data_IF_792877156412
#
_entry.id   IF_792877156412
#
_cell.length_a   1.000
_cell.length_b   1.000
_cell.length_c   1.000
_cell.angle_alpha   90.00
_cell.angle_beta   90.00
_cell.angle_gamma   90.00
#
_symmetry.space_group_name_H-M   'P 1'
#
loop_
_entity.id
_entity.type
_entity.pdbx_description
1 polymer ?
#
# COMPACT_ATOMS: atom_id res chain seq x y z
N UNK A 1 -16.69 -33.36 -7.91
CA UNK A 1 -16.11 -32.38 -7.12
C UNK A 1 -14.76 -32.29 -7.51
N UNK A 2 -14.12 -33.28 -7.90
CA UNK A 2 -12.99 -33.31 -7.82
C UNK A 2 -12.08 -32.42 -9.26
N UNK A 3 -13.04 -31.99 -10.37
CA UNK A 3 -12.57 -31.41 -11.73
C UNK A 3 -12.25 -30.14 -11.42
N UNK A 4 -13.35 -29.14 -10.68
CA UNK A 4 -12.81 -27.69 -10.18
C UNK A 4 -11.87 -27.23 -9.22
N UNK A 5 -11.69 -28.37 -8.50
CA UNK A 5 -10.34 -28.10 -7.50
C UNK A 5 -9.12 -28.25 -8.16
N UNK A 6 -9.14 -29.68 -9.12
CA UNK A 6 -7.77 -29.70 -9.69
C UNK A 6 -7.43 -28.66 -10.70
N UNK A 7 -8.20 -27.09 -10.97
CA UNK A 7 -8.20 -26.18 -12.17
C UNK A 7 -7.93 -24.95 -11.29
N UNK A 8 -8.05 -24.80 -10.07
CA UNK A 8 -7.95 -23.93 -8.81
C UNK A 8 -5.99 -24.26 -8.63
N UNK A 9 -6.11 -25.47 -8.33
CA UNK A 9 -4.20 -25.73 -7.98
C UNK A 9 -3.43 -25.36 -9.13
N UNK A 10 -3.38 -25.86 -10.48
CA UNK A 10 -2.99 -25.16 -11.45
C UNK A 10 -3.14 -23.56 -11.77
N UNK A 11 -4.05 -23.13 -10.90
CA UNK A 11 -4.08 -21.42 -11.45
C UNK A 11 -3.79 -20.59 -9.84
N UNK A 12 -2.82 -20.84 -8.73
CA UNK A 12 -2.70 -20.98 -7.61
C UNK A 12 -2.07 -19.52 -7.52
N UNK A 13 -0.76 -19.40 -8.62
CA UNK A 13 -0.50 -17.96 -8.61
C UNK A 13 -0.82 -17.13 -9.13
N UNK A 14 -1.70 -17.32 -9.47
CA UNK A 14 -2.55 -16.23 -10.59
C UNK A 14 -3.69 -15.62 -9.35
N UNK A 15 -4.24 -16.83 -8.82
CA UNK A 15 -5.16 -16.49 -7.67
C UNK A 15 -4.48 -15.50 -6.56
N UNK A 16 -3.22 -15.76 -6.36
CA UNK A 16 -2.12 -15.24 -5.00
C UNK A 16 -1.87 -13.90 -5.77
N UNK A 17 -1.88 -13.58 -6.72
CA UNK A 17 -1.38 -12.12 -7.55
C UNK A 17 -2.79 -11.49 -7.30
N UNK A 18 -3.84 -11.60 -7.89
CA UNK A 18 -5.11 -10.81 -7.82
C UNK A 18 -5.90 -10.70 -6.38
N UNK A 19 -5.13 -11.70 -5.80
CA UNK A 19 -5.94 -11.25 -3.67
C UNK A 19 -4.48 -10.51 -3.59
N UNK A 20 -3.03 -10.22 -3.91
CA UNK A 20 -2.55 -9.59 -3.48
C UNK A 20 -2.48 -8.14 -4.46
N UNK A 21 -3.38 -8.39 -4.97
CA UNK A 21 -3.59 -6.71 -5.91
C UNK A 21 -5.09 -6.25 -4.99
N UNK A 22 -5.70 -6.98 -4.83
CA UNK A 22 -7.11 -6.64 -3.81
C UNK A 22 -6.99 -5.89 -2.51
N UNK A 23 -5.62 -6.23 -2.10
CA UNK A 23 -5.45 -6.06 -0.84
C UNK A 23 -4.37 -5.10 -0.69
N UNK A 24 -3.29 -4.90 -1.66
CA UNK A 24 -2.20 -3.66 -2.01
C UNK A 24 -2.64 -2.29 -2.57
N UNK A 25 -3.46 -2.90 -3.26
CA UNK A 25 -4.46 -1.89 -4.27
C UNK A 25 -5.67 -1.34 -4.09
N UNK A 26 -6.14 -0.34 -4.36
CA UNK A 26 -7.46 0.53 -4.75
C UNK A 26 -8.29 -0.18 -6.48
N UNK A 27 -7.55 -1.02 -6.92
CA UNK A 27 -7.85 -1.54 -8.21
C UNK A 27 -9.18 -2.43 -8.23
N UNK A 28 -10.04 -2.40 -8.67
CA UNK A 28 -11.56 -3.13 -8.46
C UNK A 28 -11.00 -4.61 -8.93
N UNK A 29 -10.91 -5.70 -8.40
CA UNK A 29 -11.12 -7.17 -8.82
C UNK A 29 -12.38 -8.10 -8.75
N UNK A 30 -12.76 -8.86 -9.38
CA UNK A 30 -13.84 -9.27 -9.13
C UNK A 30 -14.39 -10.06 -7.99
N UNK A 31 -15.54 -10.22 -7.32
CA UNK A 31 -15.65 -10.51 -6.09
C UNK A 31 -14.99 -12.37 -5.88
N UNK A 32 -15.38 -13.00 -6.77
CA UNK A 32 -15.32 -14.47 -7.16
C UNK A 32 -13.90 -14.84 -7.35
N UNK A 33 -13.02 -13.79 -6.49
CA UNK A 33 -10.98 -13.89 -6.25
C UNK A 33 -10.81 -13.27 -4.86
N UNK A 34 -11.70 -13.19 -4.18
CA UNK A 34 -11.69 -12.09 -2.81
C UNK A 34 -12.10 -13.62 -1.63
N UNK A 35 -10.85 -14.35 -1.48
CA UNK A 35 -10.50 -15.34 -0.60
C UNK A 35 -9.80 -14.54 0.53
N UNK A 36 -10.79 -13.86 1.71
CA UNK A 36 -9.90 -13.56 3.09
C UNK A 36 -9.17 -14.20 3.49
N UNK A 37 -9.59 -15.64 3.81
CA UNK A 37 -8.67 -16.75 4.63
C UNK A 37 -7.60 -16.90 4.09
N UNK A 38 -7.41 -16.55 2.64
CA UNK A 38 -5.97 -17.40 2.15
C UNK A 38 -4.63 -15.85 1.91
N UNK A 39 -5.13 -14.55 2.24
CA UNK A 39 -4.11 -13.77 1.81
C UNK A 39 -2.83 -13.79 2.20
N UNK A 40 -2.65 -14.76 3.69
CA UNK A 40 -1.29 -15.55 3.67
C UNK A 40 -0.52 -16.39 2.60
N UNK A 41 -0.98 -16.39 1.84
CA UNK A 41 -0.26 -17.97 0.70
C UNK A 41 -0.09 -17.01 -0.31
N UNK A 42 -0.68 -15.41 -0.22
CA UNK A 42 -0.15 -14.89 -1.43
C UNK A 42 0.93 -13.59 -1.19
N UNK A 43 1.12 -13.84 -0.10
CA UNK A 43 2.44 -12.95 0.66
C UNK A 43 3.59 -12.96 -0.16
N UNK A 44 4.21 -13.99 -0.44
CA UNK A 44 5.02 -13.98 -1.63
C UNK A 44 5.10 -12.84 -2.97
N UNK A 45 3.75 -12.48 -3.28
CA UNK A 45 3.32 -11.71 -4.42
C UNK A 45 3.26 -10.45 -4.05
N UNK A 46 3.21 -10.10 -2.91
CA UNK A 46 3.21 -8.75 -2.09
C UNK A 46 4.30 -7.85 -2.57
N UNK A 47 6.02 -8.31 -3.01
CA UNK A 47 6.97 -8.14 -3.52
C UNK A 47 6.85 -7.67 -4.89
N UNK A 48 6.26 -8.20 -5.26
CA UNK A 48 5.58 -7.84 -6.96
C UNK A 48 4.66 -7.51 -7.19
N UNK A 49 4.09 -6.84 -6.55
CA UNK A 49 2.80 -6.05 -6.61
C UNK A 49 3.29 -4.51 -6.45
N UNK A 50 4.39 -4.10 -5.29
CA UNK A 50 5.33 -3.40 -5.10
C UNK A 50 6.27 -2.94 -6.43
N UNK A 51 6.37 -3.66 -6.88
CA UNK A 51 7.20 -3.45 -8.04
C UNK A 51 6.78 -3.14 -9.33
N UNK A 52 5.69 -3.43 -9.19
CA UNK A 52 4.84 -3.07 -10.29
C UNK A 52 4.60 -1.31 -10.36
N UNK A 53 3.95 -1.68 -8.99
CA UNK A 53 3.74 0.08 -8.75
C UNK A 53 4.94 0.88 -8.38
N UNK A 54 5.55 0.28 -8.47
CA UNK A 54 7.03 1.45 -8.36
C UNK A 54 7.51 1.42 -9.80
N UNK A 55 7.40 0.78 -10.90
CA UNK A 55 7.57 0.82 -12.46
C UNK A 55 6.49 1.89 -12.83
N UNK A 56 5.06 1.46 -12.30
CA UNK A 56 4.21 2.34 -12.98
C UNK A 56 4.17 4.28 -12.25
N UNK A 57 4.59 4.30 -11.12
CA UNK A 57 4.34 5.40 -10.37
C UNK A 57 5.87 6.19 -10.81
N UNK A 58 6.81 5.27 -11.10
CA UNK A 58 8.67 5.78 -11.66
C UNK A 58 8.44 6.16 -13.56
N UNK A 59 7.10 5.63 -14.44
CA UNK A 59 7.19 5.99 -15.29
C UNK A 59 6.50 7.20 -15.52
N UNK A 60 5.50 7.46 -14.73
CA UNK A 60 4.99 8.49 -14.56
C UNK A 60 5.71 9.86 -14.10
N UNK A 61 7.34 9.45 -13.17
CA UNK A 61 7.72 10.71 -13.10
C UNK A 61 8.69 10.74 -14.10
N UNK A 62 9.13 9.24 -14.89
CA UNK A 62 9.80 10.19 -16.09
C UNK A 62 9.43 10.22 -17.29
N UNK A 63 8.37 10.36 -17.39
CA UNK A 63 7.12 11.36 -18.68
C UNK A 63 6.99 12.22 -18.12
N UNK A 64 6.93 13.41 -16.79
CA UNK A 64 6.91 14.35 -16.10
C UNK A 64 8.03 14.87 -16.59
N UNK A 65 9.22 14.34 -16.11
CA UNK A 65 10.51 14.91 -16.28
C UNK A 65 11.21 15.18 -17.81
N UNK A 66 10.60 14.34 -18.79
CA UNK A 66 10.58 14.50 -19.96
C UNK A 66 10.19 15.64 -20.20
N UNK A 67 8.96 15.95 -20.10
CA UNK A 67 7.87 17.27 -20.50
C UNK A 67 8.82 18.04 -19.54
N UNK A 68 9.67 18.55 -18.64
CA UNK A 68 10.39 19.32 -18.00
C UNK A 68 9.63 19.99 -17.36
N UNK A 69 8.40 19.33 -16.32
CA UNK A 69 8.04 19.96 -15.05
C UNK A 69 8.73 19.83 -14.36
N UNK A 70 8.56 21.19 -13.23
CA UNK A 70 9.07 21.29 -12.23
C UNK A 70 9.54 20.09 -11.30
N UNK A 71 10.76 19.28 -10.57
CA UNK A 71 10.81 18.46 -9.93
C UNK A 71 9.88 18.33 -8.54
N UNK A 72 9.98 19.30 -8.38
CA UNK A 72 8.93 19.41 -6.77
C UNK A 72 7.65 19.12 -7.19
N UNK A 73 7.07 19.46 -8.25
CA UNK A 73 5.92 18.84 -8.50
C UNK A 73 5.63 17.55 -9.51
N UNK A 74 7.04 17.03 -9.71
CA UNK A 74 7.14 15.66 -9.98
C UNK A 74 6.98 14.73 -9.07
N UNK A 75 7.84 14.75 -7.74
CA UNK A 75 7.80 14.36 -6.73
C UNK A 75 6.55 14.05 -6.07
N UNK A 76 6.00 15.27 -5.93
CA UNK A 76 4.28 15.35 -4.90
C UNK A 76 2.89 14.38 -6.27
N UNK A 77 3.39 14.56 -7.08
CA UNK A 77 2.23 13.40 -8.06
C UNK A 77 2.47 12.15 -7.99
N UNK A 78 4.19 11.94 -7.93
CA UNK A 78 4.50 10.36 -8.22
C UNK A 78 4.28 10.21 -6.71
N UNK A 79 4.25 10.36 -5.54
CA UNK A 79 4.09 10.29 -4.33
C UNK A 79 2.18 10.27 -4.32
N UNK A 80 2.12 10.94 -4.52
CA UNK A 80 0.15 10.94 -4.78
C UNK A 80 -0.27 9.90 -5.53
N UNK A 81 0.12 9.70 -6.91
CA UNK A 81 -0.27 8.41 -7.81
C UNK A 81 -0.14 6.99 -6.65
N UNK A 82 1.67 7.21 -5.85
CA UNK A 82 1.56 5.95 -5.32
C UNK A 82 0.62 5.87 -3.68
N UNK A 83 -0.25 6.94 -3.37
CA UNK A 83 -0.92 7.23 -2.33
C UNK A 83 -2.27 6.40 -3.01
N UNK A 84 -3.00 7.14 -4.37
CA UNK A 84 -3.89 6.87 -4.69
C UNK A 84 -4.22 5.63 -4.85
N UNK A 85 -3.14 4.80 -5.45
CA UNK A 85 -3.01 3.10 -6.07
C UNK A 85 -3.37 2.75 -4.82
N UNK A 86 -2.62 2.65 -3.84
CA UNK A 86 -2.89 1.83 -3.00
C UNK A 86 -3.57 2.16 -1.56
N UNK A 87 -4.66 3.31 -1.97
CA UNK A 87 -5.30 3.60 -1.42
C UNK A 87 -5.02 4.21 0.46
N UNK A 88 -4.03 4.54 0.24
CA UNK A 88 -3.15 5.00 1.75
C UNK A 88 -2.86 3.86 2.58
N UNK A 89 -2.91 2.59 2.30
CA UNK A 89 -2.96 0.95 3.05
C UNK A 89 -1.68 1.63 4.11
N UNK A 90 -0.69 1.65 3.39
CA UNK A 90 0.80 1.98 4.43
C UNK A 90 0.90 3.26 4.73
N UNK A 91 0.35 4.12 5.31
CA UNK A 91 0.12 5.52 5.37
C UNK A 91 -0.70 5.19 6.45
N UNK A 92 -1.81 4.62 6.64
CA UNK A 92 -2.55 4.37 7.54
C UNK A 92 -2.10 3.62 8.44
N UNK A 93 -1.48 2.45 8.08
CA UNK A 93 -1.15 1.44 9.23
C UNK A 93 0.21 2.03 10.15
N UNK A 94 0.79 3.13 9.34
CA UNK A 94 1.91 3.83 9.65
C UNK A 94 1.63 5.05 10.72
N UNK A 95 0.28 5.71 10.53
CA UNK A 95 -0.23 6.34 11.04
C UNK A 95 -0.71 6.30 12.65
N UNK A 96 -1.41 4.66 12.36
CA UNK A 96 -1.79 4.04 13.56
C UNK A 96 -1.22 3.50 14.18
N UNK A 97 0.44 2.96 13.81
CA UNK A 97 0.93 2.10 14.54
C UNK A 97 1.70 3.54 15.63
N UNK A 98 2.13 4.52 14.81
CA UNK A 98 2.49 5.80 15.67
C UNK A 98 1.85 6.10 16.76
N UNK A 99 0.60 6.17 16.77
CA UNK A 99 -0.41 7.03 17.60
C UNK A 99 -0.71 5.72 18.87
N UNK A 100 -0.64 4.61 18.50
CA UNK A 100 -0.75 3.31 19.22
C UNK A 100 0.64 3.46 19.97
N UNK A 101 1.71 3.23 19.17
CA UNK A 101 2.52 3.00 20.04
C UNK A 101 3.40 4.48 20.77
N UNK A 102 2.86 5.45 20.57
CA UNK A 102 3.42 7.03 21.22
C UNK A 102 2.12 7.47 22.18
N UNK A 103 1.27 6.91 21.87
CA UNK A 103 0.19 7.92 22.94
C UNK A 103 -0.35 6.73 24.05
N UNK A 104 -0.20 4.82 23.48
CA UNK A 104 -1.02 4.26 24.77
C UNK A 104 0.23 3.54 25.78
N UNK A 105 0.18 3.41 26.95
CA UNK A 105 1.07 2.92 27.92
C UNK A 105 1.28 1.45 28.09
N UNK A 106 -0.35 0.87 27.68
CA UNK A 106 -0.23 -0.80 27.89
C UNK A 106 -0.88 -1.32 26.75
N UNK A 107 -0.57 -2.60 26.18
CA UNK A 107 -0.77 -3.26 24.57
C UNK A 107 -2.11 -3.21 24.52
N UNK A 108 -3.18 -3.05 25.45
CA UNK A 108 -4.68 -3.17 25.12
C UNK A 108 -4.77 -1.43 24.75
N UNK A 109 -4.35 -0.29 25.14
CA UNK A 109 -4.28 0.76 25.60
C UNK A 109 -3.88 1.25 23.68
N UNK A 110 -2.43 0.74 23.57
CA UNK A 110 -2.08 0.75 22.28
C UNK A 110 -3.27 0.44 20.90
N UNK A 111 -3.66 -0.89 21.32
CA UNK A 111 -4.58 -1.18 20.27
C UNK A 111 -5.96 -0.41 20.23
N UNK A 112 -6.41 -0.58 21.44
CA UNK A 112 -7.54 0.68 21.37
C UNK A 112 -7.18 1.65 20.63
N UNK A 113 -6.08 2.81 20.38
CA UNK A 113 -5.69 3.44 20.00
C UNK A 113 -5.41 3.46 18.35
N UNK A 114 -4.63 2.39 18.18
CA UNK A 114 -5.16 1.85 16.78
C UNK A 114 -6.15 1.46 15.63
N UNK A 115 -7.88 1.28 16.72
CA UNK A 115 -8.76 0.89 16.08
C UNK A 115 -9.38 2.25 15.91
N UNK A 116 -9.16 3.20 16.39
CA UNK A 116 -9.36 4.75 16.68
C UNK A 116 -9.60 5.54 15.17
N UNK A 117 -10.67 5.57 14.30
CA UNK A 117 -10.52 6.54 13.30
C UNK A 117 -9.67 7.83 13.02
N UNK A 118 -9.42 8.27 14.36
CA UNK A 118 -8.84 9.36 14.54
C UNK A 118 -7.20 9.67 14.06
N UNK A 119 -7.06 10.30 13.71
CA UNK A 119 -5.70 10.55 13.14
C UNK A 119 -4.75 11.56 15.06
N UNK A 120 -3.80 10.90 15.73
CA UNK A 120 -3.33 11.97 16.90
C UNK A 120 -2.46 12.28 16.18
N UNK A 121 -1.52 13.43 17.24
CA UNK A 121 -0.47 13.80 16.99
C UNK A 121 0.72 12.89 16.77
N UNK A 122 0.98 11.69 16.93
CA UNK A 122 2.02 10.76 16.48
C UNK A 122 2.07 10.47 15.07
N UNK A 123 0.84 10.05 14.85
CA UNK A 123 0.48 9.69 13.24
C UNK A 123 0.73 10.80 12.60
N UNK A 124 -0.09 12.15 12.79
CA UNK A 124 0.13 13.16 12.07
C UNK A 124 1.61 13.28 11.47
N UNK A 125 2.75 13.45 12.82
CA UNK A 125 3.98 13.42 12.45
C UNK A 125 5.08 12.38 11.89
N UNK A 126 4.59 10.97 11.77
CA UNK A 126 5.09 10.45 11.18
C UNK A 126 4.65 10.15 10.15
N UNK A 127 3.41 10.86 9.63
CA UNK A 127 3.36 10.61 8.28
C UNK A 127 3.74 12.28 7.14
N UNK A 128 4.39 13.01 8.02
CA UNK A 128 4.57 14.25 7.84
C UNK A 128 6.34 14.10 7.32
N UNK A 129 7.18 13.43 8.16
CA UNK A 129 8.35 12.63 7.97
C UNK A 129 8.87 11.88 7.39
N UNK A 130 7.66 10.98 6.66
CA UNK A 130 7.52 9.77 5.74
C UNK A 130 7.23 10.22 4.56
N UNK A 131 6.19 11.19 4.34
CA UNK A 131 6.15 11.87 3.12
C UNK A 131 7.24 12.78 2.35
N UNK A 132 7.59 13.73 3.52
CA UNK A 132 8.61 14.35 3.60
C UNK A 132 9.88 13.97 2.89
N UNK A 133 10.30 12.68 3.58
CA UNK A 133 11.55 11.61 2.80
C UNK A 133 11.34 11.13 1.61
N UNK A 134 9.76 10.72 1.28
CA UNK A 134 9.64 10.44 -0.08
C UNK A 134 9.77 10.74 -1.02
N UNK A 135 9.47 12.46 -0.87
CA UNK A 135 9.71 13.80 -1.49
C UNK A 135 10.79 14.06 -1.70
N UNK A 136 11.49 14.16 -0.77
CA UNK A 136 13.25 14.25 -0.98
C UNK A 136 13.91 13.38 -1.70
N UNK A 137 13.41 12.22 -1.73
CA UNK A 137 14.18 11.08 -2.51
C UNK A 137 14.22 10.66 -3.21
N UNK A 138 12.96 11.87 -4.24
CA UNK A 138 12.49 11.91 -5.65
C UNK A 138 13.49 13.06 -6.36
N UNK A 139 13.93 13.73 -5.56
CA UNK A 139 14.75 15.42 -5.40
C UNK A 139 16.15 15.34 -5.88
N UNK A 140 16.42 14.08 -5.68
CA UNK A 140 18.16 13.62 -6.33
C UNK A 140 18.69 13.49 -7.44
#
# INVERSE_FOLDING_TARGET
MNTIFNKLTTKRPLIDFFLAVSFLTRIPIPNVLKFENELMSAAWSFSLIGALLGFFCGSIAWVLLYLNIPIGIVAFLTVGSMILLTGGLHEDGLADMADGVGGGKSADEKIAIMRDSQIGTYGALSLIFMLGMKVTAIDI
#
